data_IF_481211405588
#
_entry.id   IF_481211405588
#
_cell.length_a   1.000
_cell.length_b   1.000
_cell.length_c   1.000
_cell.angle_alpha   90.00
_cell.angle_beta   90.00
_cell.angle_gamma   90.00
#
_symmetry.space_group_name_H-M   'P 1'
#
loop_
_entity.id
_entity.type
_entity.pdbx_description
1 polymer ?
#
# COMPACT_ATOMS: atom_id res chain seq x y z
N UNK A 1 46.06 -0.23 9.26
CA UNK A 1 45.31 0.04 8.01
C UNK A 1 44.52 -1.13 8.10
N UNK A 2 43.01 -0.51 8.03
CA UNK A 2 42.34 -1.58 7.80
C UNK A 2 41.07 -1.55 6.49
N UNK A 3 42.05 -2.97 5.66
CA UNK A 3 40.79 -2.32 3.93
C UNK A 3 39.11 -2.53 5.19
N UNK A 4 38.56 -1.92 4.82
CA UNK A 4 37.57 -2.21 4.37
C UNK A 4 36.70 -2.56 3.46
N UNK A 5 35.91 -4.07 3.29
CA UNK A 5 35.33 -4.37 1.98
C UNK A 5 34.33 -3.56 1.95
N UNK A 6 34.14 -3.49 0.56
CA UNK A 6 32.98 -2.38 0.39
C UNK A 6 31.30 -3.62 0.97
N UNK A 7 30.50 -2.80 1.51
CA UNK A 7 29.87 -3.55 1.35
C UNK A 7 28.48 -3.35 0.44
N UNK A 8 27.87 -4.97 0.48
CA UNK A 8 26.78 -4.64 -0.35
C UNK A 8 25.76 -3.53 -0.97
N UNK A 9 26.01 -2.44 -1.85
CA UNK A 9 24.91 -1.34 -2.31
C UNK A 9 24.02 -1.92 -2.08
N UNK A 10 23.05 -1.67 -1.35
CA UNK A 10 21.51 -1.61 -1.33
C UNK A 10 20.84 -1.10 -2.39
N UNK A 11 20.16 -1.85 -3.37
CA UNK A 11 19.74 -1.25 -4.43
C UNK A 11 18.79 -0.03 -4.03
N UNK A 12 19.03 1.03 -4.65
CA UNK A 12 18.35 2.40 -4.28
C UNK A 12 17.47 2.36 -5.20
N UNK A 13 16.11 2.03 -4.87
CA UNK A 13 14.87 2.74 -5.59
C UNK A 13 14.70 4.19 -5.44
N UNK A 14 14.81 4.26 -7.13
CA UNK A 14 14.84 5.57 -6.89
C UNK A 14 12.93 5.57 -7.34
N UNK A 15 12.82 6.33 -6.50
CA UNK A 15 11.22 7.25 -6.17
C UNK A 15 10.76 8.12 -6.77
N UNK A 16 10.18 8.45 -8.11
CA UNK A 16 9.16 9.92 -8.42
C UNK A 16 7.94 9.98 -8.06
N UNK A 17 7.51 10.79 -7.82
CA UNK A 17 6.13 11.51 -7.27
C UNK A 17 5.25 11.85 -8.57
N UNK A 18 4.26 12.16 -8.97
CA UNK A 18 3.96 12.87 -9.82
C UNK A 18 2.45 12.90 -9.94
N UNK A 19 1.64 14.05 -10.03
CA UNK A 19 -0.20 13.32 -10.24
C UNK A 19 -0.48 14.17 -11.28
N UNK A 20 -1.44 13.77 -12.03
CA UNK A 20 -1.97 13.77 -13.22
C UNK A 20 -3.62 13.51 -12.55
N UNK A 21 -4.62 14.61 -13.46
CA UNK A 21 -5.78 13.74 -13.48
C UNK A 21 -6.60 13.52 -14.78
N UNK A 22 -7.98 12.51 -14.16
CA UNK A 22 -8.37 11.95 -15.20
C UNK A 22 -9.06 13.16 -15.80
N UNK A 23 -9.10 13.10 -17.83
CA UNK A 23 -9.77 14.19 -18.47
C UNK A 23 -11.20 13.33 -18.51
N UNK A 24 -11.84 14.35 -19.18
CA UNK A 24 -13.31 14.16 -19.50
C UNK A 24 -13.54 12.82 -20.28
N UNK A 25 -12.83 12.12 -20.73
CA UNK A 25 -12.49 11.13 -22.03
C UNK A 25 -12.23 10.00 -21.08
N UNK A 26 -12.14 10.06 -19.87
CA UNK A 26 -11.49 9.20 -18.84
C UNK A 26 -10.17 8.75 -18.94
N UNK A 27 -9.27 9.71 -19.21
CA UNK A 27 -7.75 8.79 -19.44
C UNK A 27 -7.10 10.08 -18.74
N UNK A 28 -6.43 9.15 -18.33
CA UNK A 28 -5.17 9.45 -17.78
C UNK A 28 -3.30 9.74 -18.72
N UNK A 29 -2.50 10.46 -18.82
CA UNK A 29 -1.71 10.39 -19.48
C UNK A 29 -0.41 10.83 -18.23
N UNK A 30 0.71 10.10 -18.34
CA UNK A 30 2.09 10.69 -17.71
C UNK A 30 2.85 10.97 -18.47
N UNK A 31 3.15 11.93 -19.00
CA UNK A 31 4.81 12.12 -20.21
C UNK A 31 5.79 12.39 -19.39
N UNK A 32 6.96 12.51 -20.04
CA UNK A 32 8.19 12.92 -19.41
C UNK A 32 8.55 12.07 -18.10
N UNK A 33 8.69 10.76 -18.02
CA UNK A 33 9.06 10.26 -16.94
C UNK A 33 10.69 10.21 -16.58
N UNK A 34 11.25 10.66 -15.84
CA UNK A 34 12.65 10.95 -15.29
C UNK A 34 13.35 9.53 -15.68
N UNK A 35 12.92 8.17 -16.09
CA UNK A 35 13.34 7.21 -16.29
C UNK A 35 14.05 6.52 -17.72
N UNK A 36 14.87 6.14 -17.50
CA UNK A 36 15.73 5.52 -19.26
C UNK A 36 15.06 4.30 -19.77
N UNK A 37 14.59 4.34 -21.12
CA UNK A 37 13.93 3.46 -21.52
C UNK A 37 14.23 1.78 -21.40
N UNK A 38 13.29 1.08 -21.27
CA UNK A 38 13.29 0.17 -20.59
C UNK A 38 13.02 -0.44 -19.27
N UNK A 39 13.30 1.01 -18.48
CA UNK A 39 12.82 0.58 -17.12
C UNK A 39 11.43 0.13 -16.53
N UNK A 40 11.48 -1.45 -15.64
CA UNK A 40 10.21 -1.60 -15.43
C UNK A 40 10.05 -0.37 -14.20
N UNK A 41 8.83 -0.09 -14.32
CA UNK A 41 8.02 0.65 -13.27
C UNK A 41 7.10 0.10 -12.54
N UNK A 42 6.99 -0.01 -10.95
CA UNK A 42 5.77 0.02 -10.51
C UNK A 42 4.89 1.25 -10.35
N UNK A 43 3.40 1.02 -10.81
CA UNK A 43 2.51 2.10 -10.65
C UNK A 43 1.36 2.07 -9.13
N UNK A 44 1.63 3.09 -8.72
CA UNK A 44 0.71 3.30 -7.71
C UNK A 44 -0.42 4.22 -7.72
N UNK A 45 -1.54 3.88 -7.89
CA UNK A 45 -2.91 4.97 -8.16
C UNK A 45 -3.34 5.47 -7.29
N UNK A 46 -3.46 6.14 -6.61
CA UNK A 46 -4.10 7.03 -5.27
C UNK A 46 -5.21 7.76 -6.18
N UNK A 47 -6.15 7.55 -5.71
CA UNK A 47 -7.05 8.85 -5.39
C UNK A 47 -7.06 9.65 -4.24
N UNK A 48 -6.99 10.98 -4.88
CA UNK A 48 -6.52 11.99 -3.57
C UNK A 48 -8.10 12.94 -3.39
N UNK A 49 -8.76 12.85 -3.68
CA UNK A 49 -10.23 13.53 -3.82
C UNK A 49 -10.80 12.69 -2.96
N UNK A 50 -10.36 11.60 -2.34
CA UNK A 50 -11.76 11.18 -1.45
C UNK A 50 -11.26 11.59 -0.09
N UNK A 51 -12.03 11.90 0.44
CA UNK A 51 -12.13 12.72 1.63
C UNK A 51 -11.45 11.69 2.96
N UNK A 52 -10.72 11.98 4.04
CA UNK A 52 -10.32 10.96 5.06
C UNK A 52 -11.44 10.28 5.79
N UNK A 53 -12.56 11.18 6.26
CA UNK A 53 -13.92 10.90 6.48
C UNK A 53 -14.30 9.58 5.68
N UNK A 54 -14.38 9.74 4.90
CA UNK A 54 -15.26 9.19 4.14
C UNK A 54 -14.47 7.21 4.18
N UNK A 55 -12.73 7.64 3.66
CA UNK A 55 -12.33 6.40 3.95
C UNK A 55 -12.70 5.48 4.85
N UNK A 56 -12.73 6.39 5.93
CA UNK A 56 -12.90 5.97 7.34
C UNK A 56 -13.92 5.54 8.00
N UNK A 57 -15.22 6.03 6.95
CA UNK A 57 -16.78 5.24 6.99
C UNK A 57 -16.53 4.27 6.09
N UNK A 58 -16.55 3.92 4.89
CA UNK A 58 -16.04 3.10 4.00
C UNK A 58 -15.48 1.53 4.72
N UNK A 59 -14.13 2.13 5.28
CA UNK A 59 -13.99 1.08 6.37
C UNK A 59 -14.74 0.39 7.64
N UNK A 60 -15.22 1.71 8.17
CA UNK A 60 -16.49 1.03 9.16
C UNK A 60 -17.44 -0.34 8.38
N UNK A 61 -17.90 0.70 7.52
CA UNK A 61 -18.61 -0.19 6.85
C UNK A 61 -18.14 -1.61 6.40
N UNK A 62 -17.37 -1.85 5.41
CA UNK A 62 -16.56 -3.18 5.62
C UNK A 62 -16.66 -3.82 6.85
N UNK A 63 -16.26 -3.20 7.51
CA UNK A 63 -15.76 -4.09 9.29
C UNK A 63 -17.07 -4.98 9.93
N UNK A 64 -17.89 -3.84 9.87
CA UNK A 64 -19.57 -4.53 10.13
C UNK A 64 -19.95 -5.42 9.25
N UNK A 65 -19.73 -5.44 7.91
CA UNK A 65 -20.34 -6.07 6.93
C UNK A 65 -19.19 -7.39 7.25
N UNK A 66 -18.01 -7.93 7.59
CA UNK A 66 -17.15 -8.87 8.00
C UNK A 66 -17.95 -9.33 9.44
N UNK A 67 -17.93 -8.47 10.11
CA UNK A 67 -18.36 -8.88 11.93
C UNK A 67 -19.79 -9.61 11.58
N UNK A 68 -20.56 -9.36 10.56
CA UNK A 68 -21.69 -9.66 10.61
C UNK A 68 -21.81 -11.16 9.80
N UNK A 69 -20.67 -11.47 8.99
CA UNK A 69 -20.84 -12.71 7.98
C UNK A 69 -20.93 -13.61 9.27
N UNK A 70 -21.46 -15.13 8.72
CA UNK A 70 -22.18 -16.28 9.99
C UNK A 70 -20.34 -17.06 10.44
N UNK A 71 -19.35 -17.16 9.57
CA UNK A 71 -18.30 -17.87 9.94
C UNK A 71 -17.30 -16.46 10.95
N UNK A 72 -18.01 -15.02 11.13
CA UNK A 72 -16.79 -14.20 11.77
C UNK A 72 -17.98 -14.45 13.16
N UNK A 73 -18.80 -15.38 13.66
CA UNK A 73 -19.61 -15.54 14.58
C UNK A 73 -19.01 -16.62 15.86
N UNK A 74 -17.86 -17.46 15.11
CA UNK A 74 -17.28 -18.45 15.67
C UNK A 74 -15.74 -18.05 15.94
N UNK A 75 -15.01 -16.96 15.71
CA UNK A 75 -13.85 -16.58 15.99
C UNK A 75 -14.06 -15.59 17.61
N UNK A 76 -13.12 -16.13 18.13
CA UNK A 76 -13.34 -15.85 19.79
C UNK A 76 -12.13 -14.04 19.65
N UNK A 77 -12.06 -13.31 20.40
CA UNK A 77 -11.20 -11.92 20.82
C UNK A 77 -10.24 -12.67 21.01
N UNK A 78 -10.05 -14.06 21.49
CA UNK A 78 -8.90 -15.07 22.11
C UNK A 78 -7.65 -15.58 21.07
N UNK A 79 -8.89 -15.70 19.76
CA UNK A 79 -8.36 -16.19 18.38
C UNK A 79 -7.18 -15.19 18.15
N UNK A 80 -8.52 -14.19 17.64
CA UNK A 80 -8.03 -12.67 16.98
C UNK A 80 -6.59 -12.00 17.72
N UNK A 81 -6.96 -12.09 19.41
CA UNK A 81 -5.13 -11.44 19.92
C UNK A 81 -3.84 -12.81 19.88
N UNK A 82 -4.41 -13.57 19.56
CA UNK A 82 -3.26 -14.73 19.31
C UNK A 82 -2.64 -14.65 17.91
N UNK A 83 -3.45 -14.65 17.01
CA UNK A 83 -3.14 -13.92 15.47
C UNK A 83 -2.45 -13.23 15.38
N UNK A 84 -2.78 -11.96 15.66
CA UNK A 84 -1.78 -10.32 15.73
C UNK A 84 -0.46 -10.93 16.77
N UNK A 85 -0.61 -11.42 18.30
CA UNK A 85 0.54 -11.54 18.47
C UNK A 85 1.86 -12.02 17.32
N UNK A 86 1.37 -13.23 17.25
CA UNK A 86 2.34 -14.36 16.13
C UNK A 86 2.83 -13.27 15.06
N UNK A 87 1.74 -13.03 14.42
CA UNK A 87 1.99 -12.08 13.08
C UNK A 87 2.80 -11.28 13.34
N UNK A 88 3.12 -10.55 14.20
CA UNK A 88 3.83 -9.25 15.27
C UNK A 88 5.16 -9.59 15.56
N UNK A 89 5.34 -10.51 16.17
CA UNK A 89 6.18 -11.17 17.15
C UNK A 89 7.16 -11.77 15.73
N UNK A 90 6.71 -12.63 15.02
CA UNK A 90 7.48 -12.91 13.83
C UNK A 90 8.38 -11.99 12.96
N UNK A 91 7.50 -10.12 12.88
CA UNK A 91 8.31 -8.87 12.55
C UNK A 91 9.51 -8.69 13.23
#
# INVERSE_FOLDING_TARGET
MIEIEPTKREETVNAYKTYAEIDASGRMVIESLPFPKGALLEVLIVDQNRQPSERAASWQALMRHVQDLPQSKNISEKDIAAEIHEVRSTR
#
